data_IF_172624876332
#
_entry.id   IF_172624876332
#
_cell.length_a   1.000
_cell.length_b   1.000
_cell.length_c   1.000
_cell.angle_alpha   90.00
_cell.angle_beta   90.00
_cell.angle_gamma   90.00
#
_symmetry.space_group_name_H-M   'P 1'
#
loop_
_entity.id
_entity.type
_entity.pdbx_description
1 polymer ?
#
# COMPACT_ATOMS: atom_id res chain seq x y z
N UNK A 1 0.77 -2.53 -27.65
CA UNK A 1 0.06 -2.29 -26.56
C UNK A 1 0.07 -2.96 -25.32
N UNK A 2 -0.55 -2.11 -23.86
CA UNK A 2 -0.72 -2.37 -22.92
C UNK A 2 -1.88 -3.18 -22.62
N UNK A 3 -1.37 -4.38 -21.64
CA UNK A 3 -2.50 -5.44 -21.37
C UNK A 3 -3.12 -4.76 -20.06
N UNK A 4 -4.21 -5.43 -19.76
CA UNK A 4 -4.88 -5.02 -18.65
C UNK A 4 -3.71 -5.30 -17.68
N UNK A 5 -3.15 -6.54 -17.35
CA UNK A 5 -2.65 -6.68 -16.38
C UNK A 5 -1.55 -5.25 -15.92
N UNK A 6 -0.85 -4.63 -17.63
CA UNK A 6 0.03 -3.52 -17.38
C UNK A 6 -0.57 -1.99 -16.57
N UNK A 7 -1.71 -1.87 -17.02
CA UNK A 7 -2.58 -1.13 -16.30
C UNK A 7 -3.25 -1.22 -14.83
N UNK A 8 -3.15 -2.26 -14.07
CA UNK A 8 -3.65 -2.52 -13.07
C UNK A 8 -2.46 -2.41 -12.32
N UNK A 9 -2.95 -1.74 -11.16
CA UNK A 9 -2.38 -1.44 -9.76
C UNK A 9 -2.84 -2.20 -8.58
N UNK A 10 -2.10 -2.35 -7.25
CA UNK A 10 -2.44 -2.04 -6.32
C UNK A 10 -2.41 -1.04 -5.45
N UNK A 11 -3.20 -0.01 -4.77
CA UNK A 11 -3.90 1.12 -4.26
C UNK A 11 -3.70 1.18 -2.86
N UNK A 12 -3.22 1.06 -2.36
CA UNK A 12 -3.04 0.83 -0.65
C UNK A 12 -3.36 2.42 0.07
N UNK A 13 -3.98 3.03 0.91
CA UNK A 13 -4.72 4.14 1.41
C UNK A 13 -4.01 4.20 2.66
N UNK A 14 -3.47 5.24 3.23
CA UNK A 14 -3.50 5.31 4.96
C UNK A 14 -3.73 6.85 5.22
N UNK A 15 -4.45 6.86 6.31
CA UNK A 15 -4.83 8.04 7.11
C UNK A 15 -3.48 8.89 7.76
N UNK A 16 -3.15 9.70 7.42
CA UNK A 16 -2.00 10.38 7.90
C UNK A 16 -1.79 10.26 9.47
N UNK A 17 -2.70 10.53 10.09
CA UNK A 17 -3.02 10.28 11.37
C UNK A 17 -2.43 8.88 12.24
N UNK A 18 -2.83 7.87 11.31
CA UNK A 18 -2.48 6.29 11.39
C UNK A 18 -1.57 5.84 11.00
N UNK A 19 -0.87 6.90 10.08
CA UNK A 19 0.65 6.32 9.12
C UNK A 19 1.72 6.10 9.94
N UNK A 20 2.05 6.98 11.26
CA UNK A 20 3.06 6.88 12.29
C UNK A 20 3.27 5.48 12.88
N UNK A 21 3.94 4.50 12.65
CA UNK A 21 4.57 3.23 13.45
C UNK A 21 4.45 3.26 14.64
N UNK A 22 3.63 2.30 15.43
CA UNK A 22 4.05 2.90 16.90
C UNK A 22 3.12 3.89 17.39
N UNK A 23 2.32 4.26 16.93
CA UNK A 23 1.46 5.43 17.67
C UNK A 23 -0.10 4.74 18.18
N UNK A 24 0.07 4.89 19.78
CA UNK A 24 -0.89 3.67 20.35
C UNK A 24 -1.93 4.60 21.44
N UNK A 25 -2.75 4.49 21.13
CA UNK A 25 -3.72 5.10 22.69
C UNK A 25 -4.58 4.34 23.36
N UNK A 26 -4.71 4.17 24.48
CA UNK A 26 -4.94 3.36 25.83
C UNK A 26 -6.03 4.02 26.87
N UNK A 27 -7.08 3.76 26.85
CA UNK A 27 -7.91 4.65 27.10
C UNK A 27 -7.99 4.05 29.19
N UNK A 28 -7.38 5.05 29.60
CA UNK A 28 -6.99 4.02 30.88
C UNK A 28 -8.56 4.36 32.12
N UNK A 29 -9.08 5.47 31.70
CA UNK A 29 -10.32 5.67 33.11
C UNK A 29 -11.24 6.51 31.97
N UNK A 30 -12.52 6.82 32.81
CA UNK A 30 -13.47 7.57 31.88
C UNK A 30 -12.39 9.10 31.91
N UNK A 31 -12.70 10.18 30.55
CA UNK A 31 -11.59 11.40 30.56
C UNK A 31 -10.29 11.13 30.46
N UNK A 32 -9.58 10.35 30.72
CA UNK A 32 -8.30 9.69 30.30
C UNK A 32 -7.57 8.91 29.37
N UNK A 33 -7.48 9.16 28.38
CA UNK A 33 -6.75 8.36 27.78
C UNK A 33 -4.89 8.56 27.36
N UNK A 34 -4.39 7.58 27.84
CA UNK A 34 -2.55 7.57 27.43
C UNK A 34 -2.57 7.26 26.12
N UNK A 35 -1.85 8.66 25.21
CA UNK A 35 -1.10 8.08 24.09
C UNK A 35 0.16 8.22 24.28
N UNK A 36 0.63 6.86 23.09
CA UNK A 36 2.48 6.45 23.02
C UNK A 36 2.50 6.63 21.56
N UNK A 37 4.10 7.37 21.88
CA UNK A 37 4.91 7.97 20.05
C UNK A 37 3.83 8.62 19.27
N UNK A 38 3.40 9.47 19.86
CA UNK A 38 2.66 10.96 19.67
C UNK A 38 3.48 11.91 18.83
N UNK A 39 4.77 12.41 19.40
CA UNK A 39 5.07 13.16 18.54
C UNK A 39 6.58 12.36 18.11
N UNK A 40 6.19 11.31 16.93
CA UNK A 40 6.51 10.83 15.78
C UNK A 40 6.66 11.95 14.48
N UNK A 41 8.12 12.14 13.71
CA UNK A 41 8.38 12.77 12.47
C UNK A 41 8.13 11.87 11.31
N UNK A 42 8.68 10.43 11.42
CA UNK A 42 8.54 9.43 10.44
C UNK A 42 7.19 8.76 10.01
N UNK A 43 6.79 8.69 9.12
CA UNK A 43 5.35 8.13 8.75
C UNK A 43 5.90 7.02 7.87
N UNK A 44 4.47 6.12 7.67
CA UNK A 44 5.25 4.69 7.05
C UNK A 44 6.17 4.82 5.50
N UNK A 45 5.79 6.00 5.02
CA UNK A 45 6.30 6.27 3.75
C UNK A 45 7.82 6.54 4.11
N UNK A 46 7.94 6.97 4.66
CA UNK A 46 9.66 7.28 5.43
C UNK A 46 10.31 5.90 5.81
N UNK A 47 9.37 5.28 6.43
CA UNK A 47 10.26 3.89 6.39
C UNK A 47 10.40 3.09 5.39
N UNK A 48 9.73 3.36 4.07
CA UNK A 48 9.79 2.65 3.08
C UNK A 48 11.14 3.56 2.69
N UNK A 49 10.74 4.16 2.17
CA UNK A 49 12.12 5.06 1.07
C UNK A 49 13.30 4.79 1.99
N UNK A 50 13.66 5.30 3.14
CA UNK A 50 14.68 4.92 3.95
C UNK A 50 15.37 3.50 3.71
N UNK A 51 14.33 2.43 4.18
CA UNK A 51 15.08 1.00 3.55
C UNK A 51 14.84 0.53 2.52
N UNK A 52 14.16 1.35 1.73
CA UNK A 52 14.15 0.99 0.08
C UNK A 52 15.92 1.45 -0.19
N UNK A 53 15.99 2.67 -0.57
CA UNK A 53 17.31 3.55 -0.42
C UNK A 53 18.67 2.41 0.21
N UNK A 54 18.62 1.76 1.20
CA UNK A 54 19.47 0.89 1.72
C UNK A 54 19.50 -0.79 1.24
N UNK A 55 18.16 -0.99 0.88
CA UNK A 55 18.42 -2.42 0.09
C UNK A 55 18.23 -2.71 -1.70
N UNK A 56 18.83 -1.31 -2.60
CA UNK A 56 18.65 -1.22 -3.45
C UNK A 56 17.56 -1.07 -4.13
N UNK A 57 16.68 -0.69 -3.67
CA UNK A 57 15.26 -0.37 -4.31
C UNK A 57 14.08 -1.28 -3.85
N UNK A 58 14.57 -2.04 -3.03
CA UNK A 58 13.47 -3.64 -2.42
C UNK A 58 12.98 -3.23 -1.58
N UNK A 59 11.99 -3.58 -0.87
CA UNK A 59 11.34 -3.85 0.16
C UNK A 59 10.22 -5.23 0.25
N UNK A 60 10.22 -5.75 1.01
CA UNK A 60 9.45 -6.96 1.33
C UNK A 60 8.30 -6.19 2.28
N UNK A 61 7.02 -5.69 1.44
CA UNK A 61 5.95 -5.26 2.17
C UNK A 61 5.07 -5.91 2.97
N UNK A 62 4.84 -6.19 4.20
CA UNK A 62 3.71 -6.94 4.99
C UNK A 62 2.26 -6.34 4.62
N UNK A 63 1.33 -7.05 4.03
CA UNK A 63 -0.05 -6.63 3.66
C UNK A 63 -0.86 -7.65 5.10
N UNK A 64 -1.31 -6.47 5.56
CA UNK A 64 -2.26 -6.70 6.63
C UNK A 64 -3.88 -6.87 6.42
N UNK A 65 -4.14 -6.62 5.04
CA UNK A 65 -5.50 -6.60 4.08
C UNK A 65 -6.15 -7.80 4.03
N UNK A 66 -7.47 -8.23 4.01
CA UNK A 66 -8.18 -9.73 3.59
C UNK A 66 -7.71 -9.41 1.93
N UNK A 67 -7.04 -9.79 1.12
CA UNK A 67 -6.37 -9.87 -0.39
C UNK A 67 -5.84 -10.87 -0.18
N UNK A 68 -6.20 -11.50 -1.21
CA UNK A 68 -5.40 -12.53 -2.26
C UNK A 68 -4.48 -12.60 -2.88
N UNK A 69 -2.86 -12.91 -2.74
CA UNK A 69 -1.30 -13.01 -3.67
C UNK A 69 -2.27 -13.10 -4.79
N UNK A 70 -3.12 -13.95 -5.49
CA UNK A 70 -3.46 -14.05 -6.72
C UNK A 70 -3.88 -12.97 -7.65
N UNK A 71 -4.71 -11.86 -6.71
CA UNK A 71 -5.03 -10.80 -7.34
C UNK A 71 -4.09 -9.86 -7.35
N UNK A 72 -2.89 -9.60 -6.75
CA UNK A 72 -1.97 -9.14 -6.60
C UNK A 72 -1.01 -8.92 -7.38
N UNK A 73 -0.96 -10.47 -7.82
CA UNK A 73 -0.09 -10.54 -8.69
C UNK A 73 -0.98 -10.76 -10.23
N UNK A 74 -1.96 -9.49 -10.37
CA UNK A 74 -2.62 -9.42 -11.27
C UNK A 74 -2.53 -7.72 -11.25
N UNK A 75 -1.81 -7.30 -10.60
CA UNK A 75 -1.43 -5.66 -10.63
C UNK A 75 0.36 -5.56 -11.53
N UNK A 76 1.19 -4.20 -11.95
CA UNK A 76 2.25 -4.51 -11.87
C UNK A 76 2.72 -3.36 -11.12
N UNK A 77 1.97 -2.34 -10.47
CA UNK A 77 2.52 -1.15 -9.71
C UNK A 77 1.92 -1.56 -8.25
N UNK A 78 2.26 -1.05 -7.17
CA UNK A 78 1.60 -0.62 -6.27
C UNK A 78 2.11 1.19 -5.84
N UNK A 79 0.83 1.20 -5.39
CA UNK A 79 0.82 2.76 -4.70
C UNK A 79 1.27 2.38 -3.07
N UNK A 80 1.48 3.02 -2.15
CA UNK A 80 1.09 3.71 -0.68
C UNK A 80 1.05 4.90 -0.99
N UNK A 81 -0.35 4.98 -0.52
CA UNK A 81 -0.95 6.51 -1.05
C UNK A 81 -1.02 7.32 0.79
N UNK A 82 -1.15 8.30 1.30
CA UNK A 82 -1.31 8.85 2.03
C UNK A 82 -2.56 10.11 1.83
N UNK A 83 -3.29 10.18 3.37
CA UNK A 83 -4.80 11.27 2.81
C UNK A 83 -4.31 12.54 3.02
N UNK A 84 -3.22 13.16 3.02
CA UNK A 84 -2.35 14.53 1.98
C UNK A 84 -1.78 14.21 1.15
N UNK A 85 -2.23 13.59 0.24
CA UNK A 85 -1.45 13.27 -0.80
C UNK A 85 -0.02 13.02 -1.07
N UNK A 86 1.03 12.85 -0.54
CA UNK A 86 1.96 12.11 -0.87
C UNK A 86 1.71 10.50 -1.38
N UNK A 87 2.98 9.94 -1.71
CA UNK A 87 2.67 8.76 -2.31
C UNK A 87 4.27 7.95 -2.20
N UNK A 88 4.00 6.69 -2.28
CA UNK A 88 5.57 5.99 -3.11
C UNK A 88 4.55 5.75 -3.79
N UNK A 89 5.44 5.23 -5.20
CA UNK A 89 5.35 4.00 -6.27
C UNK A 89 6.84 3.01 -6.51
N UNK A 90 5.54 1.74 -6.83
CA UNK A 90 6.84 0.69 -6.78
C UNK A 90 6.23 -0.40 -7.91
N UNK A 91 7.37 -1.06 -8.44
CA UNK A 91 6.93 -2.49 -9.11
C UNK A 91 6.28 -3.25 -8.50
N UNK A 92 6.09 -4.03 -8.82
CA UNK A 92 5.75 -5.57 -8.16
C UNK A 92 6.56 -6.51 -8.28
N UNK A 93 7.09 -7.01 -8.03
CA UNK A 93 7.85 -7.93 -8.58
C UNK A 93 7.08 -9.82 -8.24
N UNK A 94 6.97 -9.58 -6.78
CA UNK A 94 5.87 -10.69 -6.48
C UNK A 94 5.53 -10.82 -5.32
N UNK A 95 4.20 -11.64 -5.11
CA UNK A 95 3.37 -11.70 -4.01
C UNK A 95 2.99 -13.36 -3.60
N UNK A 96 3.14 -13.81 -2.12
CA UNK A 96 2.76 -14.75 -1.93
C UNK A 96 1.60 -14.49 -0.41
N UNK A 97 1.24 -15.68 0.33
CA UNK A 97 0.67 -15.89 1.01
C UNK A 97 1.56 -16.45 2.36
N UNK A 98 0.99 -16.54 3.73
CA UNK A 98 1.64 -16.81 4.40
C UNK A 98 2.72 -15.99 5.06
N UNK A 99 2.50 -14.44 5.31
CA UNK A 99 3.58 -13.82 5.77
C UNK A 99 4.10 -14.24 7.11
N UNK A 100 5.72 -14.39 7.25
CA UNK A 100 6.06 -14.54 8.55
C UNK A 100 6.87 -13.28 8.94
N UNK A 101 6.69 -13.52 10.22
CA UNK A 101 7.51 -12.08 10.81
C UNK A 101 8.89 -12.03 10.40
N UNK A 102 9.30 -10.67 10.14
CA UNK A 102 10.89 -11.09 9.77
C UNK A 102 11.35 -11.61 8.79
N UNK A 103 10.40 -11.74 7.65
CA UNK A 103 10.86 -12.55 6.64
C UNK A 103 11.72 -11.82 5.73
N UNK A 104 12.72 -12.75 5.28
CA UNK A 104 13.80 -12.31 4.29
C UNK A 104 14.36 -13.60 3.63
N UNK A 105 13.92 -13.04 2.57
CA UNK A 105 13.58 -14.14 1.42
C UNK A 105 15.16 -14.46 0.47
N UNK A 106 16.15 -13.99 1.30
CA UNK A 106 17.53 -14.23 0.40
C UNK A 106 17.41 -13.73 -0.56
N UNK A 107 16.82 -13.35 -1.25
CA UNK A 107 16.89 -12.25 -2.64
C UNK A 107 17.05 -10.90 -2.86
N UNK A 108 17.26 -10.36 -1.14
CA UNK A 108 17.85 -9.09 -1.04
C UNK A 108 16.21 -8.46 -0.65
N UNK A 109 15.50 -8.91 -0.68
CA UNK A 109 14.10 -8.35 -0.02
C UNK A 109 13.93 -8.28 1.55
N UNK A 110 13.72 -7.57 2.09
CA UNK A 110 13.31 -7.53 3.48
C UNK A 110 12.40 -6.78 3.65
N UNK A 111 11.25 -6.67 4.92
CA UNK A 111 10.56 -6.25 5.62
C UNK A 111 11.44 -4.53 6.40
N UNK A 112 11.07 -3.22 6.43
CA UNK A 112 11.72 -2.52 7.55
C UNK A 112 11.31 -3.07 8.15
N UNK A 113 11.85 -2.76 9.61
CA UNK A 113 12.04 -3.33 10.97
C UNK A 113 10.72 -2.46 11.61
N UNK A 114 10.75 -1.35 10.89
CA UNK A 114 9.65 -0.67 12.25
C UNK A 114 8.05 -0.79 11.68
N UNK A 115 7.84 -2.04 10.40
CA UNK A 115 6.79 -2.45 9.45
C UNK A 115 6.43 -3.96 9.85
N UNK A 116 7.09 -4.12 10.54
CA UNK A 116 6.97 -5.79 10.71
C UNK A 116 5.94 -6.07 11.72
N UNK A 117 4.53 -6.74 11.00
CA UNK A 117 3.13 -6.73 11.08
C UNK A 117 2.82 -8.03 11.77
N UNK A 118 3.04 -8.33 12.98
CA UNK A 118 2.64 -10.17 13.11
C UNK A 118 1.14 -10.65 13.07
N UNK A 119 0.31 -9.90 12.35
CA UNK A 119 -1.15 -10.01 11.38
C UNK A 119 -1.49 -9.84 10.00
N UNK A 120 0.14 -9.65 9.57
CA UNK A 120 -0.32 -9.45 7.84
C UNK A 120 -0.06 -11.00 7.66
N UNK A 121 -1.28 -10.98 6.70
CA UNK A 121 -1.34 -12.61 5.92
C UNK A 121 -0.35 -12.69 4.62
N UNK A 122 -0.75 -11.82 3.85
CA UNK A 122 0.09 -11.39 3.16
C UNK A 122 1.23 -10.66 2.94
N UNK A 123 2.35 -11.14 1.74
CA UNK A 123 3.75 -10.27 1.73
C UNK A 123 3.58 -9.97 -0.06
N UNK A 124 4.53 -8.97 -0.08
CA UNK A 124 4.38 -8.21 -1.80
C UNK A 124 6.22 -7.85 -1.70
N UNK A 125 6.77 -8.49 -3.00
CA UNK A 125 7.75 -7.68 -2.89
C UNK A 125 7.65 -6.86 -4.04
N UNK A 126 8.47 -5.88 -3.80
CA UNK A 126 8.86 -4.34 -4.00
C UNK A 126 9.61 -3.97 -4.65
N UNK A 127 10.11 -3.77 -5.85
CA UNK A 127 11.15 -3.35 -6.43
C UNK A 127 11.20 -2.01 -7.58
N UNK A 128 11.99 -1.04 -7.44
CA UNK A 128 12.46 0.41 -7.63
C UNK A 128 11.00 1.10 -6.90
N UNK A 129 11.46 0.82 -6.13
CA UNK A 129 10.79 1.84 -5.05
C UNK A 129 11.19 3.02 -5.00
N UNK A 130 10.17 4.41 -5.45
CA UNK A 130 10.51 5.74 -5.65
C UNK A 130 10.38 6.16 -4.43
N UNK A 131 11.28 7.96 -4.36
CA UNK A 131 11.11 8.84 -3.69
C UNK A 131 10.03 9.05 -3.28
N UNK A 132 9.55 9.63 -2.20
CA UNK A 132 8.51 10.12 -1.78
C UNK A 132 7.86 11.12 -2.58
N UNK A 133 6.66 11.05 -3.92
CA UNK A 133 6.20 12.23 -4.05
C UNK A 133 4.85 12.92 -3.77
N UNK A 134 4.46 13.79 -4.25
CA UNK A 134 3.10 14.59 -4.01
C UNK A 134 2.22 14.65 -5.23
N UNK A 135 0.64 15.29 -5.37
CA UNK A 135 -0.13 15.28 -6.25
C UNK A 135 -0.25 13.52 -7.16
N UNK A 136 -0.62 12.66 -6.09
CA UNK A 136 -1.12 11.48 -7.03
C UNK A 136 -2.31 11.61 -8.24
N UNK A 137 -1.66 11.17 -9.32
CA UNK A 137 -2.67 11.30 -10.20
C UNK A 137 -3.95 10.94 -10.72
N UNK A 138 -4.87 11.20 -9.46
CA UNK A 138 -6.51 9.87 -8.89
C UNK A 138 -6.98 10.45 -10.37
N UNK A 139 -6.91 11.36 -11.20
CA UNK A 139 -8.26 11.26 -12.68
C UNK A 139 -7.23 10.52 -13.49
N UNK A 140 -6.25 9.82 -13.11
CA UNK A 140 -5.63 8.83 -14.65
C UNK A 140 -6.02 7.03 -13.95
N UNK A 141 -7.30 7.13 -12.89
CA UNK A 141 -7.61 5.87 -12.18
C UNK A 141 -8.90 5.94 -12.42
N UNK A 142 -9.38 4.50 -11.97
CA UNK A 142 -10.75 3.99 -11.90
C UNK A 142 -10.46 2.85 -11.17
N UNK A 143 -11.76 2.10 -10.53
CA UNK A 143 -12.11 0.83 -10.29
C UNK A 143 -12.87 0.21 -11.56
N UNK A 144 -12.75 -0.57 -11.83
CA UNK A 144 -13.13 -1.25 -13.14
C UNK A 144 -13.68 -2.54 -12.71
N UNK A 145 -15.16 -2.60 -12.95
CA UNK A 145 -16.11 -3.86 -12.67
C UNK A 145 -16.46 -5.08 -13.69
N UNK A 146 -15.69 -6.09 -13.62
CA UNK A 146 -15.66 -6.54 -14.46
C UNK A 146 -17.02 -7.91 -15.39
N UNK A 147 -17.68 -8.19 -16.30
CA UNK A 147 -18.39 -9.53 -16.61
C UNK A 147 -18.32 -10.03 -17.55
N UNK A 148 -17.82 -11.08 -17.91
CA UNK A 148 -18.15 -11.92 -19.11
C UNK A 148 -16.85 -11.61 -19.52
N UNK A 149 -16.17 -11.14 -19.49
CA UNK A 149 -14.58 -10.43 -20.26
C UNK A 149 -14.60 -8.96 -20.33
N UNK A 150 -15.81 -8.23 -20.24
CA UNK A 150 -16.06 -6.70 -19.99
C UNK A 150 -16.10 -5.86 -19.08
N UNK A 151 -15.37 -4.85 -19.17
CA UNK A 151 -15.90 -3.80 -17.87
C UNK A 151 -17.68 -3.48 -18.12
N UNK A 152 -17.70 -3.31 -16.65
CA UNK A 152 -19.78 -3.19 -17.42
C UNK A 152 -19.88 -2.16 -16.09
N UNK A 153 -19.02 -1.63 -15.29
CA UNK A 153 -18.96 -0.42 -14.53
C UNK A 153 -18.01 0.11 -14.23
N UNK A 154 -17.45 1.50 -14.41
CA UNK A 154 -16.34 2.19 -14.53
C UNK A 154 -16.48 3.04 -13.00
N UNK A 155 -15.78 3.45 -12.22
CA UNK A 155 -16.07 4.53 -11.16
C UNK A 155 -14.85 5.33 -11.18
N UNK A 156 -14.89 6.35 -11.02
CA UNK A 156 -13.42 7.41 -11.51
C UNK A 156 -13.17 7.13 -9.65
N UNK A 157 -11.57 6.98 -9.38
CA UNK A 157 -10.83 6.69 -8.06
C UNK A 157 -11.49 7.92 -6.98
N UNK A 158 -11.30 8.99 -7.52
CA UNK A 158 -11.91 10.38 -6.82
C UNK A 158 -13.26 9.84 -6.31
N UNK A 159 -13.97 9.56 -6.62
CA UNK A 159 -15.36 9.19 -6.26
C UNK A 159 -15.15 8.00 -5.11
N UNK A 160 -14.63 6.96 -5.37
CA UNK A 160 -14.55 6.00 -4.15
C UNK A 160 -13.65 6.35 -3.57
N UNK A 161 -12.86 7.72 -3.43
CA UNK A 161 -11.67 8.10 -2.40
C UNK A 161 -13.17 8.83 -1.23
N UNK A 162 -13.80 9.29 -2.06
CA UNK A 162 -15.02 9.81 -1.26
C UNK A 162 -15.89 9.26 -0.50
N UNK A 163 -16.27 8.07 -1.19
CA UNK A 163 -17.31 7.44 -0.21
C UNK A 163 -16.88 5.98 0.09
N UNK A 164 -15.78 5.34 0.22
CA UNK A 164 -15.21 3.99 0.94
C UNK A 164 -14.38 4.94 1.99
N UNK A 165 -14.16 3.27 2.66
CA UNK A 165 -13.56 3.35 3.92
C UNK A 165 -12.23 2.56 3.78
N UNK A 166 -12.43 1.75 2.47
CA UNK A 166 -11.34 0.73 2.09
C UNK A 166 -9.96 1.07 1.79
N UNK A 167 -8.94 0.71 2.42
CA UNK A 167 -7.50 0.63 2.43
C UNK A 167 -6.80 0.11 1.37
N UNK A 168 -7.51 -0.90 1.13
CA UNK A 168 -6.61 -1.51 -0.14
C UNK A 168 -7.59 -1.93 -1.51
N UNK A 169 -7.31 -1.35 -2.70
CA UNK A 169 -8.10 -1.68 -3.20
C UNK A 169 -7.21 -1.91 -4.69
N UNK A 170 -7.98 -2.51 -5.75
CA UNK A 170 -7.44 -2.43 -7.08
C UNK A 170 -7.70 -1.68 -7.91
N UNK A 171 -6.54 -1.03 -8.59
CA UNK A 171 -7.18 -0.18 -9.37
C UNK A 171 -6.68 0.10 -10.66
N UNK A 172 -7.24 0.65 -12.08
CA UNK A 172 -7.00 0.37 -13.18
C UNK A 172 -6.40 2.21 -13.86
N UNK A 173 -5.36 1.98 -14.23
CA UNK A 173 -5.12 3.18 -15.30
C UNK A 173 -6.37 3.55 -16.37
N UNK A 174 -6.73 4.21 -16.39
CA UNK A 174 -7.91 4.88 -17.59
C UNK A 174 -6.94 4.80 -19.19
N UNK A 175 -7.75 3.95 -20.25
CA UNK A 175 -7.17 4.58 -21.39
C UNK A 175 -7.37 5.98 -21.90
N UNK A 176 -5.96 6.59 -22.70
CA UNK A 176 -6.14 8.25 -23.04
C UNK A 176 -7.00 7.82 -24.33
#
# INVERSE_FOLDING_TARGET
MATLYDRRALFVRYKKQSSYPGRQSVKLADGITCRYNWDLDKTILDYIEEHAEKSDGKVLFPLKFNVSDLTVNTCKKAFLWMTDDTYIEADIHDSGAYYAYGMNDYDGFTAPPSLTIPEARCWVKLEHVSKIKTKFPIGDYSIQAYKGGGVVKETPLREILKTTHMNCMYITRNEG
#
